data_IF_908650561056
#
_entry.id   IF_908650561056
#
_cell.length_a   1.000
_cell.length_b   1.000
_cell.length_c   1.000
_cell.angle_alpha   90.00
_cell.angle_beta   90.00
_cell.angle_gamma   90.00
#
_symmetry.space_group_name_H-M   'P 1'
#
loop_
_entity.id
_entity.type
_entity.pdbx_description
1 polymer ?
#
# COMPACT_ATOMS: atom_id res chain seq x y z
N UNK A 1 -13.13 -14.02 19.42
CA UNK A 1 -13.31 -12.61 19.60
C UNK A 1 -12.49 -11.67 19.79
N UNK A 2 -11.74 -11.21 18.55
CA UNK A 2 -10.28 -10.78 18.40
C UNK A 2 -10.47 -9.19 18.78
N UNK A 3 -9.84 -8.76 19.73
CA UNK A 3 -10.27 -7.20 19.57
C UNK A 3 -9.49 -6.36 18.62
N UNK A 4 -10.53 -6.21 17.64
CA UNK A 4 -10.22 -5.38 16.76
C UNK A 4 -10.05 -4.06 17.06
N UNK A 5 -9.58 -3.53 17.67
CA UNK A 5 -9.44 -2.04 17.91
C UNK A 5 -8.45 -1.46 17.71
N UNK A 6 -7.89 -0.32 17.11
CA UNK A 6 -6.20 -0.31 16.76
C UNK A 6 -5.51 -0.08 17.82
N UNK A 7 -4.32 -1.23 16.94
CA UNK A 7 -2.97 -1.28 17.62
C UNK A 7 -2.88 0.26 18.22
N UNK A 8 -2.60 -0.06 19.60
CA UNK A 8 -1.86 2.00 20.17
C UNK A 8 -0.37 1.97 19.50
N UNK A 9 0.07 3.37 19.27
CA UNK A 9 0.96 3.24 18.32
C UNK A 9 2.21 3.54 19.47
N UNK A 10 1.97 3.49 20.36
CA UNK A 10 3.34 3.18 21.68
C UNK A 10 3.69 1.69 22.14
N UNK A 11 4.44 1.11 21.54
CA UNK A 11 5.34 -0.39 21.95
C UNK A 11 4.96 -0.82 23.23
N UNK A 12 4.85 0.40 24.61
CA UNK A 12 4.89 -0.33 25.78
C UNK A 12 3.24 -0.51 25.92
N UNK A 13 2.53 0.50 25.72
CA UNK A 13 0.90 0.24 25.69
C UNK A 13 0.42 -1.13 24.69
N UNK A 14 0.88 -0.96 23.71
CA UNK A 14 0.90 -2.34 22.36
C UNK A 14 1.09 -3.73 23.10
N UNK A 15 2.23 -3.81 23.93
CA UNK A 15 2.05 -5.05 24.97
C UNK A 15 1.80 -5.28 25.96
N UNK A 16 1.12 -3.94 26.68
CA UNK A 16 0.43 -4.23 28.05
C UNK A 16 -1.14 -4.95 27.10
N UNK A 17 -1.58 -4.03 26.32
CA UNK A 17 -2.72 -4.86 25.33
C UNK A 17 -2.49 -6.15 24.83
N UNK A 18 -1.37 -6.86 24.97
CA UNK A 18 -1.37 -8.10 25.36
C UNK A 18 -1.06 -8.42 23.51
N UNK A 19 -0.33 -7.34 22.81
CA UNK A 19 -0.05 -7.29 21.39
C UNK A 19 1.55 -8.31 21.38
N UNK A 20 1.49 -9.40 20.25
CA UNK A 20 3.04 -9.64 19.84
C UNK A 20 3.54 -8.92 19.39
N UNK A 21 5.28 -9.19 19.44
CA UNK A 21 6.13 -8.10 18.70
C UNK A 21 5.98 -8.21 16.88
N UNK A 22 5.52 -9.57 16.18
CA UNK A 22 5.16 -9.55 14.92
C UNK A 22 4.16 -8.42 14.81
N UNK A 23 2.82 -8.28 15.80
CA UNK A 23 1.57 -7.78 15.28
C UNK A 23 2.22 -6.31 15.88
N UNK A 24 3.60 -5.47 16.63
CA UNK A 24 3.68 -4.69 16.71
C UNK A 24 4.35 -4.02 15.32
N UNK A 25 5.15 -5.21 14.55
CA UNK A 25 6.52 -4.73 13.68
C UNK A 25 5.71 -4.68 12.28
N UNK A 26 4.55 -5.28 12.25
CA UNK A 26 3.49 -5.51 11.37
C UNK A 26 2.91 -4.07 10.99
N UNK A 27 2.11 -3.62 12.55
CA UNK A 27 1.68 -2.19 12.68
C UNK A 27 2.56 -1.19 12.15
N UNK A 28 3.92 -1.22 12.64
CA UNK A 28 4.75 -0.19 12.64
C UNK A 28 4.89 -0.33 11.12
N UNK A 29 4.88 -1.33 10.18
CA UNK A 29 5.10 -1.59 8.85
C UNK A 29 4.32 -0.49 7.99
N UNK A 30 2.71 -0.69 8.44
CA UNK A 30 1.56 0.03 7.96
C UNK A 30 1.66 1.10 7.62
N UNK A 31 1.97 1.42 9.02
CA UNK A 31 1.52 3.48 9.60
C UNK A 31 3.40 3.92 9.02
N UNK A 32 4.00 3.52 8.60
CA UNK A 32 5.45 3.82 8.53
C UNK A 32 5.73 4.29 7.34
N UNK A 33 5.27 4.18 6.15
CA UNK A 33 4.63 3.95 4.98
C UNK A 33 5.33 5.52 4.64
N UNK A 34 4.56 6.35 5.07
CA UNK A 34 4.76 8.02 4.70
C UNK A 34 6.05 8.75 5.54
N UNK A 35 6.51 8.10 6.21
CA UNK A 35 7.58 8.73 7.03
C UNK A 35 9.18 8.35 6.96
N UNK A 36 8.94 6.49 6.04
CA UNK A 36 9.90 6.00 5.99
C UNK A 36 10.58 4.83 6.97
N UNK A 37 9.82 5.01 8.57
CA UNK A 37 9.87 4.72 9.33
C UNK A 37 9.75 2.84 9.06
N UNK A 38 8.58 2.20 8.20
CA UNK A 38 8.94 0.73 7.89
C UNK A 38 9.70 0.20 7.29
N UNK A 39 10.92 0.87 7.35
CA UNK A 39 12.20 0.64 6.83
C UNK A 39 12.74 -0.21 7.88
N UNK A 40 12.43 0.47 9.18
CA UNK A 40 13.34 -0.20 10.54
C UNK A 40 12.78 -1.58 10.96
N UNK A 41 11.71 -2.17 10.30
CA UNK A 41 10.66 -3.27 10.68
C UNK A 41 10.94 -4.11 9.61
N UNK A 42 11.61 -3.59 8.76
CA UNK A 42 11.11 -4.43 7.48
C UNK A 42 12.88 -5.23 7.47
N UNK A 43 12.97 -6.55 6.80
CA UNK A 43 13.84 -7.48 6.61
C UNK A 43 14.64 -7.17 5.72
N UNK A 44 15.80 -8.05 5.52
CA UNK A 44 16.73 -7.73 4.21
C UNK A 44 15.79 -8.57 3.21
N UNK A 45 16.01 -7.59 2.09
CA UNK A 45 15.03 -7.72 0.54
C UNK A 45 14.18 -7.67 0.93
N UNK A 46 13.03 -7.09 1.41
CA UNK A 46 11.60 -6.55 1.73
C UNK A 46 11.06 -6.47 1.04
N UNK A 47 9.93 -6.85 0.63
CA UNK A 47 9.14 -6.41 -0.87
C UNK A 47 7.74 -6.11 -0.48
N UNK A 48 6.90 -5.01 -1.34
CA UNK A 48 6.03 -5.02 -0.94
C UNK A 48 5.21 -4.43 -2.11
N UNK A 49 4.19 -5.42 -2.07
CA UNK A 49 2.84 -5.66 -3.44
C UNK A 49 1.69 -4.93 -3.51
N UNK A 50 1.71 -3.57 -3.83
CA UNK A 50 0.36 -2.81 -3.56
C UNK A 50 -0.96 -3.29 -4.67
N UNK A 51 -2.25 -3.28 -4.57
CA UNK A 51 -3.22 -3.57 -5.33
C UNK A 51 -3.15 -3.49 -7.15
N UNK A 52 -2.84 -4.53 -7.87
CA UNK A 52 -2.61 -3.87 -8.98
C UNK A 52 -1.20 -3.59 -10.04
N UNK A 53 -0.63 -3.91 -8.85
CA UNK A 53 1.28 -4.10 -9.21
C UNK A 53 2.01 -4.91 -8.73
N UNK A 54 3.09 -5.54 -9.42
CA UNK A 54 3.99 -6.69 -8.95
C UNK A 54 4.35 -6.17 -7.59
N UNK A 55 5.36 -7.40 -6.63
CA UNK A 55 6.05 -6.60 -5.19
C UNK A 55 6.93 -5.89 -5.79
N UNK A 56 7.69 -4.80 -5.19
CA UNK A 56 8.71 -4.14 -5.11
C UNK A 56 9.21 -4.14 -4.01
N UNK A 57 10.95 -3.95 -4.21
CA UNK A 57 11.94 -3.75 -3.14
C UNK A 57 11.10 -2.34 -2.38
N UNK A 58 11.36 -2.71 -0.92
CA UNK A 58 10.78 -1.83 -0.41
C UNK A 58 10.95 -0.16 -0.15
N UNK A 59 12.73 -0.03 -0.52
CA UNK A 59 13.46 1.17 -0.93
C UNK A 59 12.88 1.59 -1.80
N UNK A 60 12.03 1.35 -3.29
CA UNK A 60 11.33 1.43 -4.69
C UNK A 60 10.45 1.71 -3.80
N UNK A 61 9.60 1.68 -2.98
CA UNK A 61 7.95 1.75 -2.17
C UNK A 61 8.51 2.51 -1.77
N UNK A 62 9.10 3.20 -0.85
CA UNK A 62 9.64 4.20 0.11
C UNK A 62 9.54 5.63 -0.98
N UNK A 63 10.57 5.17 -2.26
CA UNK A 63 10.68 6.60 -2.76
C UNK A 63 9.63 7.14 -3.35
N UNK A 64 8.83 6.24 -3.66
CA UNK A 64 7.00 6.65 -4.62
C UNK A 64 6.62 7.33 -3.27
N UNK A 65 6.04 6.58 -2.38
CA UNK A 65 5.58 7.20 -0.90
C UNK A 65 5.81 8.36 -0.63
N UNK A 66 7.65 8.83 -0.92
CA UNK A 66 7.55 10.10 -0.14
C UNK A 66 7.14 11.03 -0.89
N UNK A 67 7.17 10.57 -2.33
CA UNK A 67 6.65 11.95 -3.42
C UNK A 67 4.75 12.32 -3.64
N UNK A 68 3.95 10.73 -2.66
CA UNK A 68 3.21 10.73 -2.69
C UNK A 68 2.92 11.81 -1.79
N UNK A 69 3.67 11.54 -0.73
CA UNK A 69 3.50 12.31 0.59
C UNK A 69 3.69 14.02 0.61
N UNK A 70 4.99 14.20 -1.01
CA UNK A 70 4.88 15.65 -0.55
C UNK A 70 3.44 16.05 -1.40
N UNK A 71 2.91 15.72 -2.13
CA UNK A 71 1.85 15.80 -2.76
C UNK A 71 0.51 15.57 -2.16
N UNK A 72 0.17 15.03 -1.42
CA UNK A 72 -1.21 14.64 -0.42
C UNK A 72 -0.62 14.66 1.50
N UNK A 73 -0.26 15.77 2.03
CA UNK A 73 0.56 15.97 3.17
C UNK A 73 -0.36 15.39 4.27
N UNK A 74 -1.50 15.60 4.02
CA UNK A 74 -2.71 14.48 4.81
C UNK A 74 -2.92 13.19 4.81
N UNK A 75 -1.77 12.35 3.85
CA UNK A 75 -2.10 11.05 3.70
C UNK A 75 -1.91 10.10 4.38
N UNK A 76 -2.79 9.49 5.20
CA UNK A 76 -2.26 8.47 6.31
C UNK A 76 -2.72 6.95 6.18
N UNK A 77 -2.33 5.95 6.07
CA UNK A 77 -2.51 4.16 6.18
C UNK A 77 -2.95 4.11 7.78
N UNK A 78 -3.98 3.50 7.52
CA UNK A 78 -4.49 2.79 9.08
C UNK A 78 -3.89 1.32 8.71
N UNK A 79 -3.86 1.18 9.89
CA UNK A 79 -4.15 -0.52 10.02
C UNK A 79 -5.04 -0.72 11.19
N UNK A 80 -5.75 -1.91 10.81
CA UNK A 80 -7.56 -1.43 11.29
C UNK A 80 -7.82 -3.06 11.86
N UNK A 81 -6.94 -4.33 11.56
CA UNK A 81 -6.27 -5.43 12.20
C UNK A 81 -5.65 -6.55 11.45
N UNK A 82 -4.77 -7.07 12.25
CA UNK A 82 -3.95 -7.97 12.15
C UNK A 82 -4.80 -9.27 12.95
N UNK A 83 -4.22 -10.51 12.24
CA UNK A 83 -4.82 -11.72 12.22
C UNK A 83 -3.41 -12.83 12.14
N UNK A 84 -2.96 -13.63 12.58
CA UNK A 84 -2.18 -14.31 12.39
C UNK A 84 -2.84 -15.93 11.76
N UNK A 85 -2.77 -16.08 10.93
CA UNK A 85 -2.37 -17.38 9.89
C UNK A 85 -2.78 -18.60 10.19
N UNK A 86 -3.07 -20.02 9.86
CA UNK A 86 -2.07 -21.27 10.89
C UNK A 86 -1.14 -21.73 9.88
N UNK A 87 -1.13 -21.12 8.90
CA UNK A 87 0.01 -21.52 7.95
C UNK A 87 1.71 -20.00 8.33
N UNK A 88 1.17 -19.54 9.47
CA UNK A 88 2.49 -18.40 10.21
C UNK A 88 2.38 -17.28 9.54
N UNK A 89 1.59 -17.08 8.35
CA UNK A 89 1.49 -15.65 7.67
C UNK A 89 0.69 -14.47 8.51
N UNK A 90 0.08 -13.41 8.55
CA UNK A 90 -0.63 -12.47 8.74
C UNK A 90 -1.63 -12.23 7.62
N UNK A 91 -2.98 -12.19 8.28
CA UNK A 91 -4.28 -11.89 7.40
C UNK A 91 -3.87 -9.67 8.15
N UNK A 92 -4.07 -8.99 6.86
CA UNK A 92 -3.69 -7.49 7.79
C UNK A 92 -4.70 -6.32 6.68
N UNK A 93 -5.75 -6.06 7.73
CA UNK A 93 -6.83 -4.91 7.29
C UNK A 93 -5.88 -3.49 6.93
N UNK A 94 -6.15 -2.82 6.00
CA UNK A 94 -5.25 -1.57 6.22
C UNK A 94 -6.75 -0.26 5.56
N UNK A 95 -6.14 0.58 5.65
CA UNK A 95 -6.71 1.56 4.95
C UNK A 95 -6.41 2.90 4.33
N UNK A 96 -6.21 3.48 3.02
CA UNK A 96 -5.16 4.46 2.75
C UNK A 96 -6.55 5.63 3.17
N UNK A 97 -6.09 6.72 3.51
CA UNK A 97 -6.72 8.17 3.74
C UNK A 97 -5.89 9.01 3.18
N UNK A 98 -6.29 9.82 2.14
CA UNK A 98 -4.96 10.03 1.14
C UNK A 98 -5.04 11.93 1.29
N UNK A 99 -6.17 12.38 1.99
CA UNK A 99 -6.52 13.95 1.77
C UNK A 99 -6.66 14.08 0.59
N UNK A 100 -6.81 15.73 0.11
CA UNK A 100 -6.42 16.19 -0.98
C UNK A 100 -5.41 16.85 -1.51
N UNK A 101 -5.03 16.61 -3.03
CA UNK A 101 -4.00 17.27 -3.08
C UNK A 101 -3.28 18.21 -3.00
N UNK A 102 -2.51 18.74 -2.20
CA UNK A 102 -2.24 19.87 -2.03
C UNK A 102 -0.98 20.88 -2.98
N UNK A 103 -0.51 20.02 -3.30
CA UNK A 103 1.18 20.38 -4.60
C UNK A 103 0.84 19.30 -5.82
N UNK A 104 2.07 19.29 -6.64
CA UNK A 104 2.03 18.45 -8.16
C UNK A 104 2.61 17.95 -7.53
N UNK A 105 2.11 16.39 -7.98
CA UNK A 105 3.37 15.20 -8.01
C UNK A 105 4.43 15.08 -9.12
N UNK A 106 5.31 14.90 -9.16
CA UNK A 106 6.16 14.57 -9.57
C UNK A 106 6.40 13.14 -10.60
N UNK A 107 6.27 13.00 -11.67
CA UNK A 107 7.10 12.39 -12.24
C UNK A 107 8.07 10.87 -11.83
N UNK A 108 7.56 9.55 -11.42
CA UNK A 108 8.91 9.42 -10.55
C UNK A 108 9.47 8.37 -11.55
N UNK A 109 10.56 8.69 -11.82
CA UNK A 109 11.87 8.23 -12.73
C UNK A 109 11.51 6.17 -12.86
N UNK A 110 12.15 5.51 -13.96
CA UNK A 110 11.63 4.50 -13.83
C UNK A 110 10.32 3.63 -14.09
N UNK A 111 8.92 4.45 -13.74
CA UNK A 111 7.97 3.78 -13.19
C UNK A 111 6.79 4.36 -14.21
N UNK A 112 5.68 3.77 -14.14
CA UNK A 112 4.89 3.99 -15.27
C UNK A 112 4.10 5.54 -15.00
N UNK A 113 4.53 6.07 -13.30
CA UNK A 113 3.42 7.03 -12.53
C UNK A 113 3.77 8.63 -13.22
N UNK A 114 2.77 9.00 -14.02
CA UNK A 114 3.08 10.36 -14.32
C UNK A 114 3.32 11.58 -13.33
N UNK A 115 3.57 12.35 -13.83
CA UNK A 115 3.15 13.76 -13.12
C UNK A 115 2.34 14.51 -13.30
N UNK A 116 1.90 14.79 -12.36
CA UNK A 116 0.60 14.90 -11.99
C UNK A 116 0.31 16.51 -11.64
N UNK A 117 -0.43 17.53 -12.31
CA UNK A 117 -0.30 19.06 -11.83
C UNK A 117 -1.25 19.15 -10.78
N UNK A 118 -1.63 20.05 -9.80
CA UNK A 118 -2.85 20.14 -8.85
C UNK A 118 -3.92 20.98 -9.78
N UNK A 119 -3.59 21.89 -11.06
CA UNK A 119 -4.03 22.84 -12.07
C UNK A 119 -4.93 21.95 -12.84
N UNK A 120 -4.47 20.90 -13.12
CA UNK A 120 -5.29 20.02 -14.21
C UNK A 120 -5.78 18.60 -13.28
N UNK A 121 -6.23 18.76 -12.12
CA UNK A 121 -7.14 17.90 -11.26
C UNK A 121 -8.11 18.13 -11.96
N UNK A 122 -9.52 16.73 -12.28
CA UNK A 122 -10.97 17.22 -12.46
C UNK A 122 -11.03 17.98 -11.06
N UNK A 123 -12.19 18.95 -11.14
CA UNK A 123 -13.00 19.42 -10.36
C UNK A 123 -13.64 18.50 -8.95
N UNK A 124 -14.11 18.08 -9.54
CA UNK A 124 -14.92 16.47 -8.50
C UNK A 124 -13.81 15.53 -7.88
N UNK A 125 -12.10 15.31 -8.53
CA UNK A 125 -11.47 15.18 -7.83
C UNK A 125 -10.34 15.95 -6.97
N UNK A 126 -10.54 17.17 -6.80
CA UNK A 126 -10.25 17.89 -5.39
C UNK A 126 -10.87 18.20 -4.52
N UNK A 127 -10.75 16.57 -3.88
CA UNK A 127 -11.57 16.28 -2.33
C UNK A 127 -10.58 15.48 -1.90
N UNK A 128 -10.98 15.19 -0.38
CA UNK A 128 -9.87 13.98 0.30
C UNK A 128 -10.59 12.82 -0.44
N UNK A 129 -10.09 11.71 0.15
CA UNK A 129 -9.80 10.36 -0.59
C UNK A 129 -9.77 9.54 0.40
N UNK A 130 -10.94 8.35 0.51
CA UNK A 130 -10.66 7.24 1.47
C UNK A 130 -10.90 5.92 0.69
N UNK A 131 -9.74 5.28 0.58
CA UNK A 131 -9.68 3.49 -0.47
C UNK A 131 -10.78 3.08 0.46
N UNK A 132 -10.93 2.22 -0.06
CA UNK A 132 -11.74 0.66 0.80
C UNK A 132 -10.75 0.05 1.43
N UNK A 133 -11.15 -0.71 2.39
CA UNK A 133 -10.54 -1.20 3.24
C UNK A 133 -9.49 -2.64 2.73
N UNK A 134 -8.30 -2.99 2.49
CA UNK A 134 -7.90 -3.58 1.36
C UNK A 134 -7.51 -4.91 2.72
N UNK A 135 -7.35 -5.92 2.24
CA UNK A 135 -6.91 -7.09 2.52
C UNK A 135 -5.80 -7.52 2.36
N UNK A 136 -4.33 -7.56 2.96
CA UNK A 136 -3.12 -7.83 2.39
C UNK A 136 -3.14 -9.16 3.64
N UNK A 137 -1.57 -9.96 2.54
CA UNK A 137 -1.21 -10.98 3.47
C UNK A 137 0.31 -10.58 4.07
N UNK A 138 0.58 -10.67 4.85
CA UNK A 138 2.36 -10.28 5.15
C UNK A 138 2.61 -11.84 5.30
N UNK A 139 4.29 -11.78 5.53
CA UNK A 139 5.40 -12.71 5.70
C UNK A 139 6.33 -12.24 6.72
N UNK A 140 6.84 -13.05 8.39
CA UNK A 140 7.48 -12.51 8.63
C UNK A 140 8.87 -13.42 8.79
N UNK A 141 9.85 -12.54 8.56
CA UNK A 141 11.35 -13.17 8.80
C UNK A 141 12.05 -12.59 10.20
N UNK A 142 12.67 -13.08 11.22
CA UNK A 142 13.43 -13.00 11.95
C UNK A 142 12.65 -11.72 12.84
N UNK A 143 11.49 -11.99 13.33
CA UNK A 143 10.50 -10.37 13.96
C UNK A 143 10.37 -9.93 13.03
N UNK A 144 10.93 -9.27 11.86
CA UNK A 144 10.49 -8.50 10.90
C UNK A 144 9.30 -8.90 9.60
N UNK A 145 8.99 -8.26 8.81
CA UNK A 145 8.47 -8.03 7.74
C UNK A 145 9.14 -8.06 6.98
N UNK A 146 8.71 -9.59 5.81
CA UNK A 146 9.68 -9.93 4.94
C UNK A 146 9.25 -9.80 3.34
N UNK A 147 7.83 -9.52 3.19
CA UNK A 147 6.74 -9.43 2.74
C UNK A 147 5.42 -8.70 2.65
N UNK A 148 5.06 -7.51 2.36
CA UNK A 148 3.72 -7.42 2.46
C UNK A 148 2.87 -7.46 1.25
N UNK A 149 1.33 -8.35 0.74
CA UNK A 149 1.33 -7.96 -0.23
C UNK A 149 -0.92 -8.06 -0.49
N UNK A 150 -1.14 -7.26 -1.69
CA UNK A 150 -2.44 -6.77 -1.55
C UNK A 150 -2.91 -7.26 -2.83
N UNK A 151 -3.88 -8.10 -2.71
CA UNK A 151 -4.22 -9.11 -4.42
C UNK A 151 -5.68 -8.27 -5.11
N UNK A 152 -5.76 -6.94 -3.98
CA UNK A 152 -7.59 -6.13 -4.30
C UNK A 152 -8.53 -6.77 -3.89
N UNK A 153 -8.50 -7.87 -2.69
CA UNK A 153 -9.33 -8.09 -1.80
C UNK A 153 -9.69 -6.70 -0.30
N UNK A 154 -11.08 -6.54 -0.61
CA UNK A 154 -11.52 -5.79 0.21
C UNK A 154 -12.25 -6.12 1.34
N UNK A 155 -12.42 -5.38 2.31
CA UNK A 155 -13.63 -5.60 3.56
C UNK A 155 -14.43 -4.46 3.86
N UNK A 156 -15.47 -4.85 4.13
CA UNK A 156 -16.51 -3.72 4.58
C UNK A 156 -16.87 -3.78 6.10
N UNK A 157 -17.11 -3.27 7.13
CA UNK A 157 -17.71 -2.77 8.21
C UNK A 157 -16.62 -3.63 9.42
N UNK A 158 -15.55 -2.88 8.97
CA UNK A 158 -14.61 -2.94 9.61
C UNK A 158 -14.28 -1.90 10.67
N UNK A 159 -14.15 -1.70 11.90
CA UNK A 159 -14.25 -1.55 13.16
C UNK A 159 -12.95 -0.21 12.84
N UNK A 160 -13.54 1.11 13.30
CA UNK A 160 -12.04 2.34 13.23
C UNK A 160 -12.02 2.83 11.69
N UNK A 161 -12.77 2.10 10.22
CA UNK A 161 -12.70 2.52 9.19
C UNK A 161 -13.26 3.77 8.94
N UNK A 162 -12.85 4.62 8.19
CA UNK A 162 -13.29 5.47 7.85
C UNK A 162 -14.55 5.34 6.53
N UNK A 163 -15.43 5.79 6.03
CA UNK A 163 -16.12 5.87 4.80
C UNK A 163 -15.87 6.25 3.17
N UNK A 164 -15.42 4.64 2.77
CA UNK A 164 -14.68 4.67 1.64
C UNK A 164 -15.44 5.90 0.49
N UNK A 165 -14.58 6.23 -0.15
CA UNK A 165 -15.31 7.39 -1.58
C UNK A 165 -15.92 6.54 -2.53
N UNK A 166 -17.17 7.00 -2.73
CA UNK A 166 -17.99 6.14 -3.26
C UNK A 166 -17.48 5.29 -4.83
N UNK A 167 -16.62 6.37 -5.55
CA UNK A 167 -15.35 6.33 -6.84
C UNK A 167 -14.88 5.02 -6.53
N UNK A 168 -14.05 4.96 -5.61
CA UNK A 168 -13.01 4.02 -5.20
C UNK A 168 -13.08 2.62 -5.07
N UNK A 169 -14.83 2.71 -4.42
CA UNK A 169 -15.38 1.55 -4.64
C UNK A 169 -15.63 0.37 -5.80
N UNK A 170 -16.31 1.69 -7.03
CA UNK A 170 -16.21 1.40 -7.94
C UNK A 170 -15.40 1.28 -8.76
N UNK A 171 -14.20 1.40 -9.01
CA UNK A 171 -12.98 1.47 -9.44
C UNK A 171 -12.56 0.47 -9.00
N UNK A 172 -12.63 -0.27 -7.57
CA UNK A 172 -12.04 -1.87 -7.07
C UNK A 172 -12.79 -2.80 -7.37
N UNK A 173 -13.91 -2.55 -8.18
CA UNK A 173 -14.82 -4.02 -8.44
C UNK A 173 -14.30 -4.12 -10.39
N UNK A 174 -13.75 -3.17 -11.13
CA UNK A 174 -13.61 -2.90 -12.30
C UNK A 174 -12.59 -3.66 -12.67
N UNK A 175 -11.25 -3.76 -11.41
CA UNK A 175 -10.21 -4.55 -11.81
C UNK A 175 -8.98 -4.36 -10.98
N UNK A 176 -7.87 -5.05 -11.36
CA UNK A 176 -6.49 -5.01 -10.71
C UNK A 176 -5.88 -3.14 -11.61
N UNK A 177 -6.38 -3.16 -12.88
CA UNK A 177 -6.18 -2.18 -13.68
C UNK A 177 -6.48 -0.03 -12.82
N UNK A 178 -7.32 -0.71 -11.51
CA UNK A 178 -8.33 0.53 -10.94
C UNK A 178 -7.92 0.34 -9.52
N UNK A 179 -7.36 -0.71 -9.36
CA UNK A 179 -7.05 -0.31 -7.41
C UNK A 179 -5.87 -0.12 -7.46
N UNK A 180 -5.48 0.46 -6.08
CA UNK A 180 -4.63 1.09 -5.19
C UNK A 180 -3.94 2.65 -6.18
N UNK A 181 -2.75 2.42 -6.21
CA UNK A 181 -2.14 3.63 -7.54
C UNK A 181 -2.97 3.62 -8.74
N UNK A 182 -2.96 2.86 -9.49
CA UNK A 182 -3.97 2.86 -10.79
C UNK A 182 -5.20 3.73 -10.34
N UNK A 183 -5.52 3.60 -9.22
CA UNK A 183 -7.47 4.09 -8.74
C UNK A 183 -7.43 5.52 -8.64
N UNK A 184 -6.28 5.74 -7.87
CA UNK A 184 -6.13 7.10 -7.59
C UNK A 184 -5.51 7.96 -8.72
N UNK A 185 -4.83 7.38 -9.90
CA UNK A 185 -4.08 8.04 -11.11
C UNK A 185 -5.06 8.25 -12.18
N UNK A 186 -6.19 7.03 -11.74
CA UNK A 186 -7.44 7.39 -12.68
C UNK A 186 -8.10 8.64 -12.24
N UNK A 187 -8.21 8.45 -11.09
CA UNK A 187 -9.28 9.08 -10.44
C UNK A 187 -8.63 10.51 -10.19
N UNK A 188 -7.78 10.93 -10.55
CA UNK A 188 -6.94 12.59 -10.73
C UNK A 188 -6.69 12.74 -11.96
N UNK A 189 -7.24 11.93 -13.20
CA UNK A 189 -7.39 12.29 -14.73
C UNK A 189 -6.24 12.16 -15.54
N UNK A 190 -4.90 11.33 -14.90
CA UNK A 190 -4.18 10.66 -15.33
C UNK A 190 -3.44 9.28 -15.29
N UNK A 191 -4.34 8.73 -15.91
CA UNK A 191 -4.82 6.99 -15.60
C UNK A 191 -3.41 6.59 -15.65
N UNK A 192 -2.63 5.21 -15.19
CA UNK A 192 -1.69 4.63 -15.83
C UNK A 192 -1.94 3.78 -16.84
N UNK A 193 -0.85 3.25 -17.43
CA UNK A 193 -0.64 2.15 -18.64
C UNK A 193 -1.02 0.83 -17.95
N UNK A 194 -2.01 0.14 -18.51
CA UNK A 194 -2.26 -1.19 -17.88
C UNK A 194 -0.64 -1.74 -17.83
N UNK A 195 -1.37 -2.57 -16.80
CA UNK A 195 0.06 -3.56 -16.39
C UNK A 195 0.75 -4.73 -17.86
N UNK A 196 1.49 -5.21 -17.65
CA UNK A 196 2.48 -5.76 -19.34
C UNK A 196 1.62 -7.07 -18.76
N UNK A 197 0.64 -8.05 -19.77
CA UNK A 197 -0.07 -9.21 -19.54
C UNK A 197 1.27 -10.17 -19.46
N UNK A 198 1.22 -10.94 -18.06
CA UNK A 198 1.42 -12.11 -17.38
C UNK A 198 2.34 -13.56 -18.67
N UNK A 199 2.02 -13.32 -19.79
CA UNK A 199 2.56 -13.91 -21.07
C UNK A 199 4.17 -13.66 -21.25
N UNK A 200 4.96 -13.24 -20.40
CA UNK A 200 6.32 -13.05 -21.02
C UNK A 200 7.43 -14.07 -20.28
N UNK A 201 7.66 -15.52 -20.67
CA UNK A 201 8.59 -16.49 -20.11
C UNK A 201 9.93 -15.73 -19.76
N UNK A 202 9.95 -15.72 -19.06
CA UNK A 202 11.43 -15.05 -17.87
C UNK A 202 12.73 -15.85 -19.11
N UNK A 203 12.85 -15.11 -20.27
CA UNK A 203 14.46 -15.00 -21.20
C UNK A 203 15.80 -15.26 -20.55
N UNK A 204 16.13 -16.31 -20.01
CA UNK A 204 17.57 -16.51 -19.22
C UNK A 204 18.40 -15.97 -20.23
N UNK A 205 18.88 -15.01 -20.06
CA UNK A 205 20.13 -14.43 -20.08
C UNK A 205 21.40 -15.32 -20.11
N UNK A 206 21.52 -16.20 -20.90
CA UNK A 206 22.61 -16.59 -21.11
C UNK A 206 23.56 -16.13 -21.84
N UNK A 207 24.67 -15.75 -21.55
CA UNK A 207 25.93 -15.34 -21.70
C UNK A 207 26.49 -15.83 -23.12
N UNK A 208 26.98 -15.30 -23.98
CA UNK A 208 27.97 -15.26 -25.28
C UNK A 208 28.81 -16.51 -25.26
N UNK A 209 29.45 -17.02 -26.14
CA UNK A 209 30.46 -16.68 -27.01
C UNK A 209 30.37 -17.18 -28.25
N UNK A 210 31.23 -15.79 -29.35
CA UNK A 210 31.52 -15.60 -30.84
C UNK A 210 31.97 -17.48 -30.96
N UNK A 211 31.96 -17.56 -32.60
CA UNK A 211 33.02 -17.57 -33.41
C UNK A 211 32.71 -17.17 -34.73
#
# INVERSE_FOLDING_TARGET
MGAGGSIPADEAAAKEAGKTDDEIAIYKFCVGLQDGSTKDVSAEGCEFGPPGAPPLPIDAMLGICKNMVGALPDWKSLCLGIEKNEDGTYTVLTQQCCGAMKADLPAVEGTPFPAVAVAEIPEEAKIEMTLPVEVGTYTMEDGKVKKGLYVGEIRDGVEGAAEPTPAFVEMWKAGPETQGFAGFFKFVGKPLPAPPADDAPAEVISAAPAE
#
